data_IF_580542197481
#
_entry.id   IF_580542197481
#
_cell.length_a   1.000
_cell.length_b   1.000
_cell.length_c   1.000
_cell.angle_alpha   90.00
_cell.angle_beta   90.00
_cell.angle_gamma   90.00
#
_symmetry.space_group_name_H-M   'P 1'
#
loop_
_entity.id
_entity.type
_entity.pdbx_description
1 polymer ?
#
# COMPACT_ATOMS: atom_id res chain seq x y z
N UNK A 1 -14.02 -22.00 -7.46
CA UNK A 1 -13.29 -21.44 -8.49
C UNK A 1 -12.90 -20.00 -7.40
N UNK A 2 -11.18 -20.05 -7.01
CA UNK A 2 -11.34 -18.88 -6.47
C UNK A 2 -10.52 -17.80 -6.70
N UNK A 3 -10.89 -16.50 -6.84
CA UNK A 3 -10.31 -15.57 -7.59
C UNK A 3 -9.57 -15.14 -6.47
N UNK A 4 -8.19 -15.03 -7.69
CA UNK A 4 -7.21 -14.28 -7.59
C UNK A 4 -6.88 -13.15 -6.62
N UNK A 5 -5.85 -13.66 -6.43
CA UNK A 5 -4.43 -12.75 -5.22
C UNK A 5 -4.92 -11.32 -5.72
N UNK A 6 -5.56 -10.67 -4.26
CA UNK A 6 -5.68 -9.01 -4.74
C UNK A 6 -4.69 -8.67 -4.16
N UNK A 7 -3.78 -7.80 -5.46
CA UNK A 7 -3.11 -7.27 -5.43
C UNK A 7 -3.07 -5.53 -5.64
N UNK A 8 -2.84 -4.92 -4.05
CA UNK A 8 -3.42 -3.54 -4.64
C UNK A 8 -2.69 -2.60 -4.77
N UNK A 9 -3.15 -1.63 -5.48
CA UNK A 9 -1.72 -0.77 -6.03
C UNK A 9 -1.60 0.29 -4.89
N UNK A 10 -0.57 0.30 -5.10
CA UNK A 10 0.30 1.60 -4.33
C UNK A 10 0.46 2.35 -5.12
N UNK A 11 -0.27 4.07 -4.91
CA UNK A 11 0.51 5.07 -5.56
C UNK A 11 1.52 5.63 -4.76
N UNK A 12 2.90 5.33 -5.24
CA UNK A 12 3.85 6.23 -4.78
C UNK A 12 3.65 7.01 -5.76
N UNK A 13 3.50 8.37 -5.20
CA UNK A 13 4.03 9.68 -5.86
C UNK A 13 5.52 10.09 -6.63
N UNK A 14 5.21 11.06 -7.78
CA UNK A 14 6.77 11.03 -7.85
C UNK A 14 8.19 10.96 -7.25
N UNK A 15 7.91 11.29 -6.45
CA UNK A 15 8.86 12.19 -5.35
C UNK A 15 9.93 10.98 -4.46
N UNK A 16 8.64 9.39 -4.84
CA UNK A 16 9.66 8.12 -4.53
C UNK A 16 10.31 7.66 -5.03
N UNK A 17 10.39 7.92 -6.39
CA UNK A 17 10.21 7.14 -7.33
C UNK A 17 11.92 6.78 -7.32
N UNK A 18 12.84 7.92 -7.30
CA UNK A 18 14.16 7.32 -6.69
C UNK A 18 14.50 6.54 -5.80
N UNK A 19 13.84 6.35 -4.48
CA UNK A 19 13.75 5.66 -3.42
C UNK A 19 13.57 4.09 -3.74
N UNK A 20 12.46 4.11 -4.45
CA UNK A 20 11.83 2.48 -4.37
C UNK A 20 12.74 2.11 -5.98
N UNK A 21 13.35 2.91 -6.86
CA UNK A 21 14.44 2.42 -7.79
C UNK A 21 15.55 1.74 -6.66
N UNK A 22 16.08 2.06 -6.05
CA UNK A 22 16.88 1.52 -5.16
C UNK A 22 16.27 0.19 -4.17
N UNK A 23 15.47 -0.03 -4.07
CA UNK A 23 14.83 -1.22 -3.32
C UNK A 23 14.83 -2.72 -4.02
N UNK A 24 15.01 -3.62 -3.20
CA UNK A 24 14.99 -5.37 -4.16
C UNK A 24 14.00 -5.40 -4.38
N UNK A 25 13.79 -5.85 -5.42
CA UNK A 25 12.24 -6.62 -6.79
C UNK A 25 11.00 -6.78 -6.18
N UNK A 26 11.17 -7.62 -4.62
CA UNK A 26 10.28 -7.54 -3.17
C UNK A 26 10.99 -7.19 -2.09
N UNK A 27 10.04 -6.88 -1.83
CA UNK A 27 10.50 -6.05 0.10
C UNK A 27 9.35 -6.32 0.66
N UNK A 28 9.05 -6.69 2.27
CA UNK A 28 8.64 -5.89 3.30
C UNK A 28 8.00 -5.07 3.37
N UNK A 29 6.85 -4.64 3.90
CA UNK A 29 6.47 -2.95 3.91
C UNK A 29 5.66 -3.44 5.39
N UNK A 30 5.68 -1.72 5.92
CA UNK A 30 4.81 -1.38 7.06
C UNK A 30 4.05 -0.61 6.99
N UNK A 31 2.45 -0.98 7.02
CA UNK A 31 1.18 -0.04 7.13
C UNK A 31 0.81 0.92 8.02
N UNK A 32 0.57 2.02 7.91
CA UNK A 32 0.43 2.72 9.01
C UNK A 32 -0.50 3.87 8.74
N UNK A 33 -1.97 4.07 9.65
CA UNK A 33 -2.86 4.71 9.21
C UNK A 33 -1.99 6.63 9.55
N UNK A 34 -2.77 7.49 8.68
CA UNK A 34 -2.36 8.68 9.30
C UNK A 34 -3.63 9.86 8.68
N UNK A 35 -4.09 9.54 10.04
CA UNK A 35 -5.61 10.05 10.71
C UNK A 35 -5.63 11.71 10.24
N UNK A 36 -4.31 12.38 10.72
CA UNK A 36 -4.52 14.01 10.60
C UNK A 36 -4.00 14.26 9.37
N UNK A 37 -4.13 13.33 8.27
CA UNK A 37 -3.99 13.88 6.73
C UNK A 37 -5.01 14.57 6.17
N UNK A 38 -4.80 16.17 6.02
CA UNK A 38 -5.45 16.98 5.65
C UNK A 38 -5.95 16.73 4.46
N UNK A 39 -5.91 15.71 3.41
CA UNK A 39 -6.11 15.36 1.61
C UNK A 39 -6.78 14.41 1.86
N UNK A 40 -7.04 13.14 2.72
CA UNK A 40 -7.53 11.99 2.81
C UNK A 40 -7.76 11.19 4.08
N UNK A 41 -8.64 11.41 5.08
CA UNK A 41 -9.10 11.04 6.03
C UNK A 41 -8.67 9.59 6.54
N UNK A 42 -8.61 8.82 5.50
CA UNK A 42 -8.48 7.00 5.40
C UNK A 42 -7.21 6.95 5.01
N UNK A 43 -6.30 7.71 5.00
CA UNK A 43 -5.07 7.32 4.63
C UNK A 43 -4.02 6.57 5.29
N UNK A 44 -3.67 5.56 4.51
CA UNK A 44 -2.13 4.66 4.88
C UNK A 44 -1.49 4.79 4.45
N UNK A 45 -0.15 5.09 5.11
CA UNK A 45 1.00 5.29 4.52
C UNK A 45 1.72 3.94 4.51
N UNK A 46 2.47 3.88 3.44
CA UNK A 46 3.87 2.49 2.87
C UNK A 46 4.83 3.25 3.56
N UNK A 47 5.03 2.19 4.12
CA UNK A 47 6.69 2.46 4.56
C UNK A 47 7.16 1.17 4.37
N UNK A 48 8.63 1.47 4.57
CA UNK A 48 10.21 0.53 4.15
C UNK A 48 11.24 1.05 4.74
N UNK A 49 11.51 -0.16 5.84
CA UNK A 49 12.74 -0.03 6.96
C UNK A 49 12.45 1.75 7.97
N UNK A 50 11.28 2.09 8.00
CA UNK A 50 10.83 2.85 8.49
C UNK A 50 10.44 4.14 7.96
N UNK A 51 10.98 4.37 6.82
CA UNK A 51 10.82 5.55 6.03
C UNK A 51 9.27 5.13 5.04
N UNK A 52 8.67 6.46 4.21
CA UNK A 52 7.64 6.44 4.01
C UNK A 52 7.83 6.34 2.33
N UNK A 53 7.40 5.13 1.87
CA UNK A 53 7.33 5.48 -0.21
C UNK A 53 5.92 5.80 -0.54
N UNK A 54 5.26 5.84 -0.03
CA UNK A 54 3.70 6.36 -0.46
C UNK A 54 2.61 6.29 0.65
N UNK A 55 1.62 5.64 -0.47
CA UNK A 55 -0.12 5.94 0.23
C UNK A 55 -0.73 4.87 -0.62
N UNK A 56 -1.40 3.87 0.45
CA UNK A 56 -2.36 3.04 -0.28
C UNK A 56 -3.36 3.88 -1.36
N UNK A 57 -3.92 3.60 -2.30
CA UNK A 57 -4.95 4.47 -3.07
C UNK A 57 -6.19 4.19 -2.12
N UNK A 58 -6.86 5.64 -2.44
CA UNK A 58 -7.93 5.76 -1.85
C UNK A 58 -9.19 4.95 -1.66
N UNK A 59 -9.43 4.29 -2.50
CA UNK A 59 -10.62 3.67 -3.07
C UNK A 59 -10.35 2.63 -2.67
N UNK A 60 -9.12 2.06 -1.73
CA UNK A 60 -8.98 0.45 -1.24
C UNK A 60 -8.79 1.08 0.12
N UNK A 61 -7.61 2.06 0.28
CA UNK A 61 -7.24 2.92 1.94
C UNK A 61 -8.56 2.68 2.69
N UNK A 62 -9.75 3.26 2.51
CA UNK A 62 -10.84 3.14 2.87
C UNK A 62 -11.43 1.89 3.69
N UNK A 63 -11.34 0.99 2.78
CA UNK A 63 -11.58 -0.70 3.31
C UNK A 63 -10.72 -1.37 4.22
N UNK A 64 -9.55 -0.69 4.52
CA UNK A 64 -8.67 -1.56 5.40
C UNK A 64 -8.36 -0.86 6.55
N UNK A 65 -8.50 0.85 6.29
CA UNK A 65 -8.15 1.44 7.38
C UNK A 65 -8.48 1.37 8.84
N UNK A 66 -9.76 0.77 9.17
CA UNK A 66 -10.15 0.28 10.46
C UNK A 66 -9.35 -1.12 10.85
N UNK A 67 -8.90 -2.04 9.63
CA UNK A 67 -7.98 -2.98 9.90
C UNK A 67 -6.84 -2.45 10.39
N UNK A 68 -6.20 -1.57 10.20
CA UNK A 68 -4.59 -0.92 10.13
C UNK A 68 -4.84 -0.15 11.44
N UNK A 69 -5.57 0.58 11.89
CA UNK A 69 -5.91 1.43 12.98
C UNK A 69 -5.88 0.45 13.93
N UNK A 70 -6.79 -0.77 14.16
CA UNK A 70 -7.00 -1.60 15.56
C UNK A 70 -5.82 -2.84 15.76
N UNK A 71 -4.93 -3.11 14.87
CA UNK A 71 -4.08 -3.88 14.52
C UNK A 71 -3.06 -3.75 15.97
N UNK A 72 -2.82 -4.83 16.36
CA UNK A 72 -1.52 -5.04 17.48
C UNK A 72 -1.20 -6.37 17.28
N UNK A 73 0.52 -6.39 16.58
CA UNK A 73 1.58 -5.38 16.26
C UNK A 73 1.17 -5.05 14.84
N UNK A 74 2.25 -3.84 14.26
CA UNK A 74 2.18 -3.60 13.26
C UNK A 74 1.67 -4.28 12.12
N UNK A 75 0.66 -3.85 11.18
CA UNK A 75 0.47 -4.45 10.12
C UNK A 75 1.78 -4.72 9.17
N UNK A 76 1.64 -5.61 8.97
CA UNK A 76 3.42 -5.61 7.80
C UNK A 76 2.78 -6.69 6.43
N UNK A 77 3.30 -6.58 5.07
CA UNK A 77 2.78 -7.33 3.59
C UNK A 77 3.68 -7.16 3.16
N UNK A 78 3.79 -8.18 2.21
CA UNK A 78 4.86 -8.36 1.18
C UNK A 78 4.47 -6.97 -0.14
N UNK A 79 5.60 -5.88 -0.65
CA UNK A 79 5.30 -5.08 -1.92
C UNK A 79 6.32 -5.54 -2.96
N UNK A 80 5.93 -5.54 -4.34
CA UNK A 80 6.76 -5.31 -5.05
C UNK A 80 6.95 -4.26 -6.15
N UNK A 81 7.72 -3.80 -6.92
CA UNK A 81 8.42 -2.91 -7.90
C UNK A 81 7.53 -3.01 -8.65
N UNK A 82 6.74 -1.90 -9.56
CA UNK A 82 5.85 -2.14 -10.78
C UNK A 82 6.91 -2.28 -11.52
N UNK A 83 5.89 -3.34 -12.41
CA UNK A 83 6.66 -3.40 -13.99
C UNK A 83 6.50 -2.72 -14.56
N UNK A 84 7.48 -2.56 -15.97
CA UNK A 84 6.86 -1.31 -17.06
C UNK A 84 5.46 -1.31 -17.34
N UNK A 85 4.51 -2.34 -17.56
CA UNK A 85 3.31 -2.40 -17.78
C UNK A 85 2.36 -1.41 -16.33
N UNK A 86 2.98 -2.14 -15.28
CA UNK A 86 2.43 -1.31 -14.33
C UNK A 86 2.61 0.59 -14.30
N UNK A 87 3.57 0.49 -15.02
CA UNK A 87 3.91 2.28 -15.32
C UNK A 87 3.62 2.75 -15.87
N UNK A 88 3.65 2.22 -17.71
CA UNK A 88 2.65 2.94 -18.83
C UNK A 88 1.48 3.18 -18.38
N UNK A 89 0.38 2.74 -17.64
CA UNK A 89 -0.56 3.04 -17.43
C UNK A 89 -1.82 3.85 -16.38
N UNK A 90 -1.02 3.10 -15.30
CA UNK A 90 -1.41 3.66 -14.25
C UNK A 90 -0.81 4.89 -13.05
N UNK A 91 0.41 4.76 -13.37
CA UNK A 91 1.61 5.77 -12.22
C UNK A 91 1.71 4.67 -10.99
N UNK A 92 1.29 3.54 -10.91
CA UNK A 92 1.71 2.57 -10.01
C UNK A 92 3.26 2.24 -10.07
N UNK A 93 3.76 2.82 -9.19
CA UNK A 93 5.44 2.51 -8.93
C UNK A 93 5.49 0.95 -8.00
N UNK A 94 4.55 0.67 -7.17
CA UNK A 94 4.59 -0.63 -5.85
C UNK A 94 3.11 -1.37 -6.14
N UNK A 95 3.03 -2.34 -5.81
CA UNK A 95 1.89 -3.25 -5.59
C UNK A 95 2.02 -4.54 -4.66
N UNK A 96 1.23 -3.92 -3.31
CA UNK A 96 1.32 -4.80 -2.36
C UNK A 96 0.05 -5.86 -2.06
N UNK A 97 0.87 -7.13 -1.45
CA UNK A 97 -0.07 -8.42 -1.52
C UNK A 97 -0.84 -7.88 -0.16
N UNK A 98 -2.22 -7.75 0.09
CA UNK A 98 -2.92 -7.45 0.91
C UNK A 98 -3.80 -9.07 1.39
N UNK A 99 -3.47 -9.92 0.39
CA UNK A 99 -4.17 -11.23 0.91
C UNK A 99 -4.12 -11.37 2.43
N UNK A 100 -3.48 -11.52 3.17
CA UNK A 100 -3.14 -11.71 4.40
C UNK A 100 -4.09 -11.08 5.31
N UNK A 101 -4.76 -10.01 5.06
CA UNK A 101 -5.09 -8.93 5.53
C UNK A 101 -6.77 -8.68 5.48
N UNK A 102 -7.71 -8.72 6.81
CA UNK A 102 -9.03 -8.94 6.63
C UNK A 102 -9.57 -7.38 5.93
N UNK A 103 -10.26 -7.26 5.01
CA UNK A 103 -11.17 -6.69 4.53
C UNK A 103 -12.21 -6.03 5.43
N UNK A 104 -12.64 -4.68 5.77
CA UNK A 104 -14.15 -4.26 5.96
C UNK A 104 -15.23 -4.40 5.06
N UNK A 105 -15.70 -4.63 4.60
CA UNK A 105 -17.44 -4.71 3.76
C UNK A 105 -18.07 -3.70 4.49
N UNK A 106 -17.96 -2.35 4.17
CA UNK A 106 -18.94 -1.40 4.30
C UNK A 106 -20.35 -2.00 3.39
N UNK A 107 -21.50 -1.99 4.37
CA UNK A 107 -22.64 -2.79 4.06
C UNK A 107 -23.70 -1.50 3.45
#
# INVERSE_FOLDING_TARGET
MGLILARIPVVGGVAYRERLGQLPATFEVTLRVEPDNRYFQHAIAVLVNGEKIGYVAPEIGVNYYDTVAAAAPPVTCAGRRGSQADHGTSGIEVLLDFSSLPVQTHS
#
